data_IF_915778401622
#
_entry.id   IF_915778401622
#
_cell.length_a   1.000
_cell.length_b   1.000
_cell.length_c   1.000
_cell.angle_alpha   90.00
_cell.angle_beta   90.00
_cell.angle_gamma   90.00
#
_symmetry.space_group_name_H-M   'P 1'
#
loop_
_entity.id
_entity.type
_entity.pdbx_description
1 polymer ?
#
# COMPACT_ATOMS: atom_id res chain seq x y z
N UNK A 1 -10.70 58.99 -51.19
CA UNK A 1 -11.25 58.73 -50.04
C UNK A 1 -11.93 57.57 -49.89
N UNK A 2 -12.26 56.64 -48.86
CA UNK A 2 -13.10 55.99 -48.35
C UNK A 2 -13.53 55.27 -49.03
N UNK A 3 -13.57 53.16 -48.68
CA UNK A 3 -13.44 52.63 -47.76
C UNK A 3 -14.08 51.62 -48.20
N UNK A 4 -12.69 50.31 -48.45
CA UNK A 4 -13.07 49.03 -48.44
C UNK A 4 -13.66 48.35 -47.25
N UNK A 5 -14.88 47.84 -47.23
CA UNK A 5 -15.45 47.66 -46.33
C UNK A 5 -15.03 45.73 -46.05
N UNK A 6 -14.05 45.11 -45.24
CA UNK A 6 -13.43 43.91 -45.42
C UNK A 6 -14.23 42.96 -44.34
N UNK A 7 -15.27 43.01 -44.28
CA UNK A 7 -16.20 41.93 -43.35
C UNK A 7 -14.90 40.68 -42.72
N UNK A 8 -14.16 40.93 -41.79
CA UNK A 8 -13.60 39.93 -41.24
C UNK A 8 -14.75 38.68 -40.16
N UNK A 9 -14.53 37.52 -40.61
CA UNK A 9 -15.32 36.98 -40.09
C UNK A 9 -14.54 36.19 -39.04
N UNK A 10 -15.15 36.69 -37.76
CA UNK A 10 -14.25 36.71 -36.50
C UNK A 10 -14.61 35.20 -36.18
N UNK A 11 -12.91 34.49 -36.36
CA UNK A 11 -13.28 33.16 -35.56
C UNK A 11 -13.62 33.52 -33.89
N UNK A 12 -14.46 32.68 -33.62
CA UNK A 12 -14.97 32.29 -32.70
C UNK A 12 -13.21 32.10 -31.64
N UNK A 13 -12.94 32.53 -31.00
CA UNK A 13 -11.63 32.16 -29.55
C UNK A 13 -12.92 31.80 -28.55
N UNK A 14 -12.54 30.29 -28.48
CA UNK A 14 -13.29 29.76 -27.30
C UNK A 14 -12.70 30.51 -26.52
N UNK A 15 -13.43 31.52 -25.79
CA UNK A 15 -13.24 31.78 -24.44
C UNK A 15 -13.42 31.13 -23.12
N UNK A 16 -12.35 30.28 -23.16
CA UNK A 16 -12.24 29.53 -21.55
C UNK A 16 -11.15 30.04 -20.77
N UNK A 17 -11.34 30.98 -19.75
CA UNK A 17 -9.55 31.68 -19.15
C UNK A 17 -9.34 30.61 -18.34
N UNK A 18 -10.03 29.42 -18.40
CA UNK A 18 -8.83 28.61 -17.54
C UNK A 18 -9.00 27.57 -18.34
N UNK A 19 -7.61 26.87 -18.30
CA UNK A 19 -7.52 25.30 -18.49
C UNK A 19 -8.34 24.18 -18.53
N UNK A 20 -8.73 23.19 -19.82
CA UNK A 20 -9.49 22.12 -19.61
C UNK A 20 -8.84 21.32 -18.88
N UNK A 21 -7.50 20.85 -18.68
CA UNK A 21 -6.77 19.90 -17.98
C UNK A 21 -6.84 20.45 -16.07
N UNK A 22 -6.50 21.73 -15.79
CA UNK A 22 -6.88 22.43 -14.89
C UNK A 22 -7.97 22.00 -13.85
N UNK A 23 -9.10 22.30 -14.66
CA UNK A 23 -10.40 22.18 -14.45
C UNK A 23 -10.69 21.08 -13.95
N UNK A 24 -10.33 19.82 -15.14
CA UNK A 24 -10.56 18.10 -15.29
C UNK A 24 -9.75 18.16 -13.37
N UNK A 25 -8.44 18.34 -13.82
CA UNK A 25 -7.53 17.40 -12.26
C UNK A 25 -8.52 18.20 -11.19
N UNK A 26 -8.72 19.47 -11.06
CA UNK A 26 -8.98 20.18 -9.62
C UNK A 26 -10.58 19.27 -9.35
N UNK A 27 -11.46 19.12 -10.51
CA UNK A 27 -12.11 18.17 -9.78
C UNK A 27 -12.28 16.94 -9.82
N UNK A 28 -11.23 15.94 -10.10
CA UNK A 28 -10.70 14.96 -9.75
C UNK A 28 -10.09 14.74 -8.59
N UNK A 29 -9.15 15.76 -7.96
CA UNK A 29 -8.99 15.94 -6.80
C UNK A 29 -9.85 15.91 -5.96
N UNK A 30 -11.08 16.79 -6.12
CA UNK A 30 -12.16 16.69 -5.44
C UNK A 30 -12.97 15.25 -4.98
N UNK A 31 -12.88 14.72 -6.13
CA UNK A 31 -13.84 13.53 -6.00
C UNK A 31 -12.90 12.31 -5.27
N UNK A 32 -11.74 12.45 -5.20
CA UNK A 32 -10.63 11.82 -4.65
C UNK A 32 -10.72 11.82 -2.98
N UNK A 33 -10.96 13.43 -2.75
CA UNK A 33 -11.01 14.13 -1.12
C UNK A 33 -12.53 13.41 -1.03
N UNK A 34 -13.37 13.87 -1.87
CA UNK A 34 -14.48 12.78 -1.48
C UNK A 34 -14.83 11.59 -1.47
N UNK A 35 -14.10 10.66 -2.17
CA UNK A 35 -14.22 9.05 -1.83
C UNK A 35 -13.32 8.72 -0.39
N UNK A 36 -12.12 9.53 0.34
CA UNK A 36 -11.64 9.61 1.74
C UNK A 36 -12.38 10.01 3.01
N UNK A 37 -13.56 10.98 2.22
CA UNK A 37 -14.47 11.64 3.24
C UNK A 37 -15.52 10.41 3.35
N UNK A 38 -15.46 9.42 2.68
CA UNK A 38 -16.49 8.20 2.55
C UNK A 38 -17.93 8.37 1.44
N UNK A 39 -17.92 9.63 1.44
CA UNK A 39 -19.23 10.43 0.44
C UNK A 39 -18.96 9.88 -0.56
N UNK A 40 -19.23 8.53 -0.99
CA UNK A 40 -19.08 7.79 -2.47
C UNK A 40 -20.23 8.14 -3.14
N UNK A 41 -21.72 8.65 -3.00
CA UNK A 41 -22.55 9.24 -3.86
C UNK A 41 -22.00 10.97 -4.85
N UNK A 42 -21.55 11.61 -3.14
CA UNK A 42 -20.63 12.89 -3.99
C UNK A 42 -19.89 12.78 -5.06
N UNK A 43 -18.94 11.53 -4.80
CA UNK A 43 -17.72 11.03 -5.55
C UNK A 43 -17.85 10.95 -6.88
N UNK A 44 -18.77 10.10 -6.88
CA UNK A 44 -19.80 9.76 -8.17
C UNK A 44 -20.28 10.89 -8.62
N UNK A 45 -20.82 11.88 -8.65
CA UNK A 45 -21.19 12.86 -9.13
C UNK A 45 -19.80 13.90 -9.47
N UNK A 46 -18.93 14.02 -8.79
CA UNK A 46 -17.81 14.50 -9.39
C UNK A 46 -17.13 14.15 -10.60
N UNK A 47 -16.74 12.38 -10.11
CA UNK A 47 -16.30 12.19 -11.55
C UNK A 47 -17.09 12.07 -12.56
N UNK A 48 -18.69 12.25 -12.78
CA UNK A 48 -19.16 12.16 -13.52
C UNK A 48 -19.30 13.68 -14.36
N UNK A 49 -18.82 14.55 -13.35
CA UNK A 49 -18.39 16.08 -13.75
C UNK A 49 -16.92 16.47 -14.69
N UNK A 50 -15.95 15.24 -14.26
CA UNK A 50 -14.68 15.42 -15.18
C UNK A 50 -15.03 14.51 -16.44
N UNK A 51 -16.28 13.44 -15.83
CA UNK A 51 -16.23 12.48 -17.91
C UNK A 51 -17.11 13.69 -18.28
N UNK A 52 -17.76 14.78 -18.49
CA UNK A 52 -18.48 15.68 -18.94
C UNK A 52 -17.28 16.71 -19.92
N UNK A 53 -16.07 16.59 -18.94
CA UNK A 53 -15.00 17.58 -19.45
C UNK A 53 -13.94 16.53 -20.29
N UNK A 54 -13.83 15.16 -20.03
CA UNK A 54 -13.11 14.25 -20.79
C UNK A 54 -14.06 12.93 -20.95
N UNK A 55 -14.43 12.81 -21.58
CA UNK A 55 -15.27 11.37 -21.72
C UNK A 55 -14.70 9.96 -21.68
N UNK A 56 -13.63 10.14 -21.84
CA UNK A 56 -12.66 9.04 -21.99
C UNK A 56 -11.32 8.95 -21.11
N UNK A 57 -11.79 9.78 -20.06
CA UNK A 57 -11.07 9.21 -18.61
C UNK A 57 -10.99 8.40 -18.07
N UNK A 58 -9.80 7.68 -18.23
CA UNK A 58 -9.46 6.10 -17.85
C UNK A 58 -9.77 6.16 -16.20
N UNK A 59 -8.97 7.10 -15.39
CA UNK A 59 -8.89 7.46 -14.30
C UNK A 59 -10.46 7.64 -13.40
N UNK A 60 -11.07 8.35 -13.77
CA UNK A 60 -12.13 9.16 -13.52
C UNK A 60 -13.19 8.09 -13.80
N UNK A 61 -13.23 7.32 -15.05
CA UNK A 61 -13.88 5.80 -14.94
C UNK A 61 -13.68 5.03 -13.84
N UNK A 62 -12.21 4.90 -13.96
CA UNK A 62 -12.39 3.43 -13.06
C UNK A 62 -12.89 4.35 -11.18
N UNK A 63 -12.81 5.37 -10.89
CA UNK A 63 -12.73 5.39 -9.44
C UNK A 63 -14.33 5.94 -9.79
N UNK A 64 -15.11 6.21 -10.50
CA UNK A 64 -16.61 6.02 -10.65
C UNK A 64 -16.91 5.02 -10.23
N UNK A 65 -16.62 3.77 -11.76
CA UNK A 65 -17.00 2.64 -11.51
C UNK A 65 -16.58 1.60 -9.30
N UNK A 66 -15.64 2.34 -9.06
CA UNK A 66 -15.16 1.93 -7.96
C UNK A 66 -16.55 2.73 -6.73
N UNK A 67 -17.10 3.68 -6.86
CA UNK A 67 -17.80 4.57 -6.30
C UNK A 67 -18.70 3.56 -6.44
N UNK A 68 -19.36 3.52 -7.52
CA UNK A 68 -20.67 2.91 -8.05
C UNK A 68 -20.57 1.35 -7.03
N UNK A 69 -19.84 0.33 -7.55
CA UNK A 69 -19.33 -1.05 -6.55
C UNK A 69 -19.92 -0.71 -5.28
N UNK A 70 -18.99 0.12 -4.54
CA UNK A 70 -19.21 0.45 -3.19
C UNK A 70 -20.44 0.90 -2.75
N UNK A 71 -21.22 1.82 -3.74
CA UNK A 71 -22.72 1.77 -3.55
C UNK A 71 -23.61 0.60 -3.97
N UNK A 72 -23.40 -0.48 -4.26
CA UNK A 72 -24.09 -1.83 -5.27
C UNK A 72 -24.86 -1.55 -6.25
N UNK A 73 -24.62 -0.19 -7.03
CA UNK A 73 -24.83 -0.10 -8.16
C UNK A 73 -23.50 -0.65 -9.27
N UNK A 74 -24.06 -2.42 -9.67
CA UNK A 74 -22.98 -3.24 -9.60
C UNK A 74 -23.26 -3.03 -11.15
N UNK A 75 -24.87 -2.33 -11.90
CA UNK A 75 -24.81 -2.00 -13.06
C UNK A 75 -24.07 -1.05 -14.22
N UNK A 76 -23.78 0.05 -13.15
CA UNK A 76 -23.61 1.29 -13.27
C UNK A 76 -21.79 1.23 -13.35
N UNK A 77 -21.77 0.59 -12.33
CA UNK A 77 -20.16 0.29 -12.14
C UNK A 77 -19.97 -0.20 -13.36
N UNK A 78 -20.04 -1.92 -13.64
CA UNK A 78 -19.96 -2.54 -15.18
C UNK A 78 -19.59 -1.85 -15.87
N UNK A 79 -20.88 -0.59 -16.43
CA UNK A 79 -20.46 0.08 -17.70
C UNK A 79 -19.32 1.20 -17.47
N UNK A 80 -18.76 1.49 -16.52
CA UNK A 80 -17.95 2.15 -16.25
C UNK A 80 -16.45 1.35 -16.60
N UNK A 81 -16.37 0.63 -15.81
CA UNK A 81 -15.26 -0.38 -16.14
C UNK A 81 -15.10 -1.04 -17.92
N UNK A 82 -16.35 -1.16 -18.45
CA UNK A 82 -16.78 -2.07 -20.01
C UNK A 82 -15.91 -0.45 -20.73
N UNK A 83 -16.26 1.01 -20.08
CA UNK A 83 -15.70 1.71 -21.11
C UNK A 83 -14.33 2.50 -21.05
N UNK A 84 -13.85 1.83 -19.62
CA UNK A 84 -12.06 1.98 -19.71
C UNK A 84 -11.82 0.52 -20.91
N UNK A 85 -12.24 -0.81 -20.48
CA UNK A 85 -11.97 -1.30 -22.04
C UNK A 85 -12.18 -1.27 -23.13
N UNK A 86 -13.29 -0.25 -22.95
CA UNK A 86 -13.51 0.36 -24.67
C UNK A 86 -12.40 1.07 -25.38
N UNK A 87 -11.52 1.96 -24.21
CA UNK A 87 -10.42 2.89 -24.44
C UNK A 87 -8.96 2.17 -24.43
N UNK A 88 -8.90 0.85 -23.27
CA UNK A 88 -7.80 0.26 -23.28
C UNK A 88 -7.88 -1.01 -23.24
N UNK A 89 -8.13 -2.24 -23.55
CA UNK A 89 -8.46 -3.35 -23.24
C UNK A 89 -7.31 -4.11 -22.77
N UNK A 90 -6.18 -4.02 -22.57
CA UNK A 90 -4.90 -3.99 -21.34
C UNK A 90 -4.98 -3.80 -20.37
N UNK A 91 -6.16 -2.63 -20.17
CA UNK A 91 -6.60 -2.05 -18.45
C UNK A 91 -6.49 -3.42 -17.16
N UNK A 92 -5.42 -3.49 -16.67
CA UNK A 92 -5.86 -4.99 -15.64
C UNK A 92 -6.55 -4.23 -14.62
N UNK A 93 -6.58 -3.03 -14.17
CA UNK A 93 -7.41 -2.32 -13.18
C UNK A 93 -8.98 -2.48 -13.60
N UNK A 94 -9.33 -2.87 -14.60
CA UNK A 94 -10.76 -2.47 -14.96
C UNK A 94 -11.22 -4.08 -15.03
N UNK A 95 -10.27 -5.12 -15.55
CA UNK A 95 -10.55 -6.20 -15.57
C UNK A 95 -10.69 -7.16 -13.98
N UNK A 96 -10.00 -6.10 -13.59
CA UNK A 96 -10.24 -7.16 -11.88
C UNK A 96 -11.00 -6.35 -11.11
N UNK A 97 -11.58 -5.00 -11.65
CA UNK A 97 -12.86 -4.37 -11.04
C UNK A 97 -13.80 -5.12 -11.69
N UNK A 98 -13.91 -5.32 -12.72
CA UNK A 98 -14.91 -6.11 -13.03
C UNK A 98 -15.16 -7.52 -13.05
N UNK A 99 -13.91 -8.13 -12.29
CA UNK A 99 -13.99 -9.65 -11.48
C UNK A 99 -14.72 -9.30 -10.20
N UNK A 100 -14.95 -8.18 -9.27
CA UNK A 100 -15.28 -8.42 -8.54
C UNK A 100 -16.80 -8.01 -8.25
N UNK A 101 -16.95 -6.91 -9.66
CA UNK A 101 -18.52 -7.39 -9.45
C UNK A 101 -19.19 -8.48 -10.15
N UNK A 102 -18.27 -9.62 -10.89
CA UNK A 102 -19.03 -10.36 -11.12
C UNK A 102 -19.38 -11.24 -10.09
N UNK A 103 -18.55 -11.14 -9.07
CA UNK A 103 -18.04 -12.35 -7.42
C UNK A 103 -19.30 -11.58 -6.60
N UNK A 104 -19.32 -9.98 -6.41
CA UNK A 104 -20.51 -10.09 -5.70
C UNK A 104 -22.12 -10.51 -6.24
N UNK A 105 -22.06 -10.80 -7.67
CA UNK A 105 -22.96 -11.35 -8.20
C UNK A 105 -23.27 -12.73 -8.40
N UNK A 106 -21.94 -13.40 -7.37
CA UNK A 106 -21.99 -14.70 -7.34
C UNK A 106 -21.91 -15.50 -8.77
N UNK A 107 -21.25 -15.00 -10.00
CA UNK A 107 -21.28 -15.60 -11.14
C UNK A 107 -19.44 -15.52 -11.32
N UNK A 108 -18.93 -16.28 -9.93
CA UNK A 108 -17.85 -16.52 -9.92
C UNK A 108 -16.81 -17.41 -10.95
N UNK A 109 -17.52 -18.04 -12.15
CA UNK A 109 -16.63 -18.17 -13.51
C UNK A 109 -16.42 -16.89 -14.54
N UNK A 110 -17.31 -15.82 -14.77
CA UNK A 110 -17.32 -14.94 -15.18
C UNK A 110 -15.63 -14.05 -14.62
N UNK A 111 -16.13 -13.91 -13.00
CA UNK A 111 -15.33 -13.62 -11.73
C UNK A 111 -14.01 -13.40 -12.78
N UNK A 112 -13.93 -15.17 -12.54
CA UNK A 112 -12.48 -16.23 -12.79
C UNK A 112 -11.76 -15.45 -13.79
N UNK A 113 -12.88 -15.58 -15.17
CA UNK A 113 -12.27 -14.69 -16.92
C UNK A 113 -11.31 -13.70 -16.67
N UNK A 114 -12.13 -12.88 -15.78
CA UNK A 114 -12.25 -11.73 -15.66
C UNK A 114 -10.91 -11.15 -15.06
N UNK A 115 -10.46 -12.13 -13.70
CA UNK A 115 -8.97 -12.33 -12.92
C UNK A 115 -8.40 -12.67 -13.71
N UNK A 116 -8.12 -13.65 -14.82
CA UNK A 116 -7.27 -14.37 -15.87
C UNK A 116 -6.56 -12.90 -16.52
N UNK A 117 -7.59 -12.55 -17.06
CA UNK A 117 -7.32 -11.33 -17.71
C UNK A 117 -7.00 -10.06 -17.19
N UNK A 118 -7.44 -9.65 -16.42
CA UNK A 118 -6.26 -8.89 -15.28
C UNK A 118 -4.82 -9.34 -15.31
N UNK A 119 -4.27 -10.96 -15.13
CA UNK A 119 -3.21 -11.22 -14.82
C UNK A 119 -2.43 -11.82 -16.22
N UNK A 120 -3.74 -11.75 -17.72
CA UNK A 120 -2.41 -11.62 -19.01
C UNK A 120 -1.93 -10.37 -19.12
N UNK A 121 -3.13 -9.48 -18.88
CA UNK A 121 -2.54 -7.98 -18.82
C UNK A 121 -1.42 -7.23 -17.95
N UNK A 122 -1.49 -7.82 -16.48
CA UNK A 122 -0.07 -7.92 -15.81
C UNK A 122 0.10 -8.70 -14.37
N UNK A 123 1.40 -9.47 -14.99
CA UNK A 123 1.50 -10.82 -14.26
C UNK A 123 1.67 -10.06 -12.91
N UNK A 124 2.47 -9.12 -12.33
CA UNK A 124 2.70 -8.59 -11.27
C UNK A 124 1.43 -8.40 -10.25
N UNK A 125 0.36 -8.31 -10.47
CA UNK A 125 -0.89 -7.50 -9.75
C UNK A 125 -1.40 -8.42 -9.34
N UNK A 126 -0.40 -8.43 -7.79
CA UNK A 126 -0.96 -9.32 -6.55
C UNK A 126 -2.28 -9.60 -6.31
N UNK A 127 -3.25 -8.58 -6.04
CA UNK A 127 -4.83 -8.46 -6.51
C UNK A 127 -5.51 -9.14 -7.13
N UNK A 128 -4.79 -9.15 -8.39
CA UNK A 128 -5.93 -10.18 -9.32
C UNK A 128 -5.41 -11.65 -9.12
N UNK A 129 -4.22 -11.61 -9.01
CA UNK A 129 -4.00 -13.23 -8.03
C UNK A 129 -4.49 -13.55 -6.93
N UNK A 130 -5.15 -12.76 -5.81
CA UNK A 130 -5.12 -12.95 -4.52
C UNK A 130 -7.07 -13.27 -4.97
N UNK A 131 -7.99 -12.76 -5.81
CA UNK A 131 -9.19 -12.49 -6.70
C UNK A 131 -9.64 -13.87 -7.24
N UNK A 132 -8.27 -14.21 -7.70
CA UNK A 132 -8.34 -15.75 -8.59
C UNK A 132 -8.24 -16.81 -7.64
N UNK A 133 -7.45 -16.84 -6.56
CA UNK A 133 -7.49 -17.22 -5.73
C UNK A 133 -8.84 -17.69 -5.12
N UNK A 134 -9.87 -16.21 -4.26
CA UNK A 134 -10.98 -16.64 -3.86
C UNK A 134 -12.35 -17.08 -5.02
N UNK A 135 -11.91 -17.06 -6.28
CA UNK A 135 -12.72 -17.58 -7.04
C UNK A 135 -12.80 -18.79 -7.52
N UNK A 136 -11.86 -19.46 -7.40
CA UNK A 136 -11.69 -20.80 -7.42
C UNK A 136 -11.57 -21.41 -6.43
N UNK A 137 -11.49 -21.03 -4.96
CA UNK A 137 -11.66 -21.52 -3.96
C UNK A 137 -13.27 -21.78 -3.99
N UNK A 138 -14.25 -20.50 -4.28
CA UNK A 138 -15.67 -20.55 -4.55
C UNK A 138 -16.10 -21.81 -5.25
N UNK A 139 -15.24 -21.81 -6.34
CA UNK A 139 -15.57 -23.03 -7.47
C UNK A 139 -15.15 -24.70 -7.16
N UNK A 140 -14.66 -24.62 -6.30
CA UNK A 140 -14.07 -25.43 -5.31
C UNK A 140 -12.52 -26.32 -5.97
N UNK A 141 -12.11 -25.40 -6.67
CA UNK A 141 -10.95 -25.72 -7.35
C UNK A 141 -9.40 -25.64 -6.46
N UNK A 142 -9.37 -26.50 -5.83
CA UNK A 142 -8.64 -26.19 -4.67
C UNK A 142 -7.27 -26.16 -4.70
N UNK A 143 -6.29 -27.03 -5.99
CA UNK A 143 -5.33 -27.26 -6.12
C UNK A 143 -4.58 -25.50 -6.61
N UNK A 144 -5.42 -25.42 -7.78
CA UNK A 144 -5.66 -24.26 -8.54
C UNK A 144 -5.41 -23.20 -7.76
N UNK A 145 -6.61 -22.95 -6.82
CA UNK A 145 -6.87 -21.85 -5.30
C UNK A 145 -5.59 -21.54 -4.59
N UNK A 146 -4.83 -22.69 -4.39
CA UNK A 146 -4.01 -22.32 -3.75
C UNK A 146 -2.47 -21.92 -4.53
N UNK A 147 -2.63 -22.21 -5.43
CA UNK A 147 -1.38 -21.68 -6.55
C UNK A 147 -1.83 -20.18 -6.84
N UNK A 148 -2.67 -20.14 -6.79
CA UNK A 148 -2.92 -18.67 -7.46
C UNK A 148 -2.38 -17.62 -6.10
N UNK A 149 -3.19 -18.24 -4.52
CA UNK A 149 -2.94 -17.53 -3.80
C UNK A 149 -1.27 -17.10 -2.93
N UNK A 150 -0.63 -18.39 -3.11
CA UNK A 150 0.95 -18.35 -3.43
C UNK A 150 1.55 -16.90 -4.18
N UNK A 151 1.09 -17.47 -5.62
CA UNK A 151 1.75 -16.50 -6.45
C UNK A 151 1.55 -14.81 -5.98
N UNK A 152 0.04 -14.70 -5.16
CA UNK A 152 -0.09 -13.67 -4.94
C UNK A 152 -0.01 -13.34 -3.83
N UNK A 153 0.85 -14.14 -2.82
CA UNK A 153 1.70 -13.74 -1.42
C UNK A 153 3.35 -14.06 -2.07
N UNK A 154 4.09 -14.26 -2.69
CA UNK A 154 4.93 -13.58 -3.57
C UNK A 154 4.91 -12.29 -3.94
N UNK A 155 4.29 -11.96 -4.51
CA UNK A 155 3.92 -10.38 -4.91
C UNK A 155 4.11 -9.44 -3.54
N UNK A 156 3.13 -9.49 -2.83
CA UNK A 156 2.80 -8.84 -1.81
C UNK A 156 2.29 -10.34 -0.57
N UNK A 157 3.48 -10.21 0.29
CA UNK A 157 3.38 -10.95 1.33
C UNK A 157 2.57 -10.61 3.23
N UNK A 158 1.64 -9.29 2.23
CA UNK A 158 0.41 -8.97 3.44
C UNK A 158 -0.98 -9.79 2.79
N UNK A 159 -0.88 -10.43 1.54
CA UNK A 159 -1.75 -10.93 1.25
C UNK A 159 -1.77 -12.08 2.42
N UNK A 160 -0.90 -13.19 2.77
CA UNK A 160 -0.33 -14.04 3.44
C UNK A 160 -1.42 -13.80 4.28
N UNK A 161 -1.47 -12.81 5.36
CA UNK A 161 -2.31 -12.13 6.53
C UNK A 161 -3.86 -11.81 6.66
N UNK A 162 -4.01 -11.57 5.21
CA UNK A 162 -5.44 -11.18 4.40
C UNK A 162 -6.09 -12.79 4.31
N UNK A 163 -5.80 -13.71 3.37
CA UNK A 163 -6.13 -14.97 3.57
C UNK A 163 -6.60 -15.66 4.37
N UNK A 164 -5.43 -15.84 5.71
CA UNK A 164 -6.21 -16.36 6.70
C UNK A 164 -7.41 -16.14 7.69
N UNK A 165 -7.71 -14.71 7.43
CA UNK A 165 -9.08 -14.24 7.46
C UNK A 165 -10.18 -14.28 7.01
N UNK A 166 -9.92 -14.42 5.58
CA UNK A 166 -10.79 -14.42 4.55
C UNK A 166 -12.00 -16.14 4.51
N UNK A 167 -13.17 -15.40 3.75
CA UNK A 167 -13.96 -16.61 4.52
C UNK A 167 -13.92 -17.06 3.06
N UNK A 168 -13.22 -17.06 1.92
CA UNK A 168 -13.95 -17.55 0.66
C UNK A 168 -12.38 -18.44 0.42
N UNK A 169 -11.96 -18.54 1.72
CA UNK A 169 -10.69 -19.78 1.89
C UNK A 169 -11.13 -20.69 2.97
N UNK A 170 -12.55 -21.20 3.14
CA UNK A 170 -12.65 -21.82 3.99
C UNK A 170 -12.28 -23.60 3.74
N UNK A 171 -12.55 -23.41 2.31
CA UNK A 171 -12.66 -25.05 1.82
C UNK A 171 -10.68 -25.65 1.81
N UNK A 172 -10.37 -24.17 1.38
CA UNK A 172 -9.05 -24.53 1.18
C UNK A 172 -7.90 -24.47 2.90
N UNK A 173 -8.57 -24.53 4.04
CA UNK A 173 -8.09 -23.88 5.48
C UNK A 173 -7.12 -25.36 5.73
N UNK A 174 -8.06 -26.62 5.11
CA UNK A 174 -7.21 -28.15 5.73
C UNK A 174 -6.36 -28.52 5.24
N UNK A 175 -5.82 -27.80 3.96
CA UNK A 175 -4.81 -28.19 2.78
C UNK A 175 -3.41 -28.18 3.45
N UNK A 176 -2.58 -29.05 3.19
CA UNK A 176 -1.13 -28.65 3.26
C UNK A 176 -0.48 -27.29 2.93
N UNK A 177 -0.95 -26.98 1.97
CA UNK A 177 -0.62 -25.76 1.11
C UNK A 177 -1.16 -24.27 2.19
N UNK A 178 -2.32 -24.56 2.67
CA UNK A 178 -2.67 -23.42 3.21
C UNK A 178 -2.08 -23.76 4.42
N UNK A 179 -1.82 -24.07 5.32
CA UNK A 179 -1.30 -24.19 6.77
C UNK A 179 0.18 -23.91 6.37
N UNK A 180 1.05 -24.01 5.49
CA UNK A 180 2.07 -23.42 5.27
C UNK A 180 1.80 -21.59 5.16
N UNK A 181 0.69 -21.37 4.33
CA UNK A 181 0.34 -20.00 4.81
C UNK A 181 0.45 -19.61 6.27
N UNK A 182 -0.38 -20.54 6.74
CA UNK A 182 -0.41 -20.10 8.26
C UNK A 182 0.56 -19.40 9.15
N UNK A 183 1.46 -20.76 8.70
CA UNK A 183 2.88 -20.88 9.29
C UNK A 183 3.87 -19.49 9.03
N UNK A 184 3.67 -18.98 7.98
CA UNK A 184 3.77 -17.69 7.55
C UNK A 184 3.26 -16.37 8.32
N UNK A 185 2.10 -16.57 8.57
CA UNK A 185 1.69 -15.58 9.59
C UNK A 185 2.00 -15.38 10.88
N UNK A 186 2.09 -16.57 11.17
CA UNK A 186 2.39 -17.12 12.78
C UNK A 186 3.96 -17.05 12.86
N UNK A 187 5.02 -17.15 12.05
CA UNK A 187 6.43 -16.68 11.85
C UNK A 187 6.36 -15.17 11.69
N UNK A 188 5.63 -14.63 10.66
CA UNK A 188 5.67 -12.98 11.16
C UNK A 188 5.12 -12.09 12.50
N UNK A 189 4.33 -12.74 13.14
CA UNK A 189 3.61 -12.60 14.30
C UNK A 189 5.26 -12.27 15.63
N UNK A 190 5.71 -13.49 15.94
CA UNK A 190 7.14 -14.01 16.37
C UNK A 190 8.28 -12.76 16.09
N UNK A 191 7.92 -12.89 14.47
CA UNK A 191 9.07 -11.76 13.91
C UNK A 191 8.98 -10.35 15.02
N UNK A 192 7.64 -10.18 14.91
CA UNK A 192 7.36 -8.78 15.28
C UNK A 192 7.60 -8.68 16.80
N UNK A 193 7.81 -9.71 17.54
CA UNK A 193 8.20 -9.87 19.11
C UNK A 193 6.92 -10.24 19.79
N UNK A 194 5.47 -10.67 19.12
CA UNK A 194 4.54 -11.40 19.77
C UNK A 194 4.39 -12.37 19.74
N UNK A 195 5.48 -13.34 21.34
CA UNK A 195 5.50 -14.31 21.73
C UNK A 195 4.50 -15.21 22.82
N UNK A 196 3.46 -14.24 22.91
CA UNK A 196 2.54 -15.62 23.49
C UNK A 196 1.45 -15.79 23.01
N UNK A 197 0.38 -16.54 22.97
CA UNK A 197 -0.47 -17.55 22.20
C UNK A 197 -1.58 -16.50 22.01
N UNK A 198 -1.74 -15.78 23.21
CA UNK A 198 -2.94 -14.83 23.00
C UNK A 198 -2.53 -13.32 22.05
N UNK A 199 -1.22 -12.84 22.50
CA UNK A 199 -0.57 -11.92 21.38
C UNK A 199 -0.74 -12.19 20.46
N UNK A 200 -0.43 -13.67 19.49
CA UNK A 200 -0.60 -13.99 17.90
C UNK A 200 -1.58 -13.89 17.97
N UNK A 201 -2.74 -14.74 18.24
CA UNK A 201 -4.23 -14.72 18.12
C UNK A 201 -4.56 -13.32 18.19
N UNK A 202 -4.50 -12.01 18.45
CA UNK A 202 -4.48 -10.45 18.51
C UNK A 202 -4.24 -10.38 17.59
N UNK A 203 -2.85 -10.70 16.94
CA UNK A 203 -2.04 -9.60 15.62
C UNK A 203 -2.51 -10.16 14.15
N UNK A 204 -3.44 -11.65 14.24
CA UNK A 204 -3.09 -12.74 13.22
C UNK A 204 -4.68 -12.45 13.07
N UNK A 205 -5.43 -12.94 13.96
CA UNK A 205 -6.82 -12.72 14.23
C UNK A 205 -6.88 -14.26 13.59
N UNK A 206 -6.27 -15.23 13.87
CA UNK A 206 -6.88 -16.78 14.03
C UNK A 206 -7.22 -17.20 15.61
N UNK A 207 -7.67 -18.33 15.30
CA UNK A 207 -8.59 -18.73 16.51
C UNK A 207 -6.60 -20.00 17.06
N UNK A 208 -7.32 -19.75 18.42
CA UNK A 208 -6.12 -20.18 19.76
C UNK A 208 -5.47 -21.44 19.19
N UNK A 209 -6.98 -22.17 18.60
CA UNK A 209 -6.35 -23.75 18.46
C UNK A 209 -5.55 -23.93 17.43
N UNK A 210 -5.70 -22.98 16.20
CA UNK A 210 -4.92 -22.74 14.60
C UNK A 210 -3.64 -22.25 15.07
N UNK A 211 -3.38 -21.48 16.01
CA UNK A 211 -1.97 -20.80 16.42
C UNK A 211 -1.32 -22.18 17.21
N UNK A 212 -1.34 -22.68 18.20
CA UNK A 212 -1.34 -23.63 19.06
C UNK A 212 -1.17 -24.82 17.91
N UNK A 213 -1.99 -25.49 17.02
CA UNK A 213 -1.79 -26.24 16.18
C UNK A 213 -0.30 -25.97 15.38
N UNK A 214 -0.40 -25.02 14.27
CA UNK A 214 0.55 -23.72 13.76
C UNK A 214 1.93 -24.17 14.52
N UNK A 215 1.96 -23.66 15.82
CA UNK A 215 3.18 -23.44 16.52
C UNK A 215 3.67 -24.98 16.66
N UNK A 216 2.99 -25.65 17.32
CA UNK A 216 3.00 -27.36 17.27
C UNK A 216 4.42 -28.10 15.93
N UNK A 217 3.86 -27.40 15.01
CA UNK A 217 4.17 -27.91 13.58
C UNK A 217 5.59 -27.43 13.15
N UNK A 218 5.64 -25.76 13.91
CA UNK A 218 7.12 -25.04 13.73
C UNK A 218 7.79 -25.52 14.34
N UNK A 219 7.68 -26.16 15.89
CA UNK A 219 8.57 -26.31 16.61
C UNK A 219 9.26 -27.98 16.28
N UNK A 220 8.26 -28.62 15.82
CA UNK A 220 8.62 -30.19 14.93
C UNK A 220 9.08 -29.88 13.56
N UNK A 221 9.59 -28.72 13.31
CA UNK A 221 10.06 -28.26 12.26
C UNK A 221 11.62 -27.63 12.58
N UNK A 222 11.67 -27.81 14.07
CA UNK A 222 13.29 -26.93 14.33
C UNK A 222 13.02 -25.48 14.58
N UNK A 223 11.53 -24.63 13.54
CA UNK A 223 11.77 -23.52 13.50
C UNK A 223 11.68 -22.58 14.66
N UNK A 224 10.85 -23.07 15.82
CA UNK A 224 9.88 -22.29 16.62
C UNK A 224 10.73 -23.29 18.52
N UNK A 225 10.83 -22.58 19.36
CA UNK A 225 11.57 -22.99 20.68
C UNK A 225 10.08 -22.67 21.39
N UNK A 226 10.00 -23.19 22.53
CA UNK A 226 8.76 -22.99 23.58
C UNK A 226 9.58 -22.90 24.70
N UNK A 227 9.48 -21.59 25.62
CA UNK A 227 10.21 -21.21 26.88
C UNK A 227 8.79 -20.78 28.25
N UNK A 228 9.09 -21.37 29.01
CA UNK A 228 8.13 -21.39 30.39
C UNK A 228 8.89 -20.15 30.97
N UNK A 229 7.82 -18.77 30.95
CA UNK A 229 8.12 -17.64 31.82
C UNK A 229 7.11 -18.19 33.00
N UNK A 230 7.76 -18.30 34.19
CA UNK A 230 7.10 -18.44 35.71
C UNK A 230 7.04 -16.43 35.90
N UNK A 231 5.42 -16.28 35.97
CA UNK A 231 5.09 -15.37 36.97
C UNK A 231 4.65 -15.24 38.64
N UNK A 232 4.63 -14.23 39.39
CA UNK A 232 3.88 -14.79 40.90
C UNK A 232 3.08 -16.11 40.82
N UNK A 233 1.59 -15.98 40.27
CA UNK A 233 0.96 -16.84 40.38
C UNK A 233 0.86 -17.94 39.16
N UNK A 234 1.68 -17.60 38.71
CA UNK A 234 1.43 -18.75 37.09
C UNK A 234 2.22 -18.85 36.26
N UNK A 235 2.46 -19.76 35.04
CA UNK A 235 3.49 -20.21 34.27
C UNK A 235 3.09 -19.93 32.92
N UNK A 236 3.61 -18.54 32.39
CA UNK A 236 2.92 -18.46 31.11
C UNK A 236 3.84 -19.12 29.66
N UNK A 237 3.83 -19.34 28.81
CA UNK A 237 4.53 -20.24 27.51
C UNK A 237 4.98 -19.02 26.80
N UNK A 238 5.88 -18.81 26.22
CA UNK A 238 6.01 -17.97 25.31
C UNK A 238 7.14 -18.36 23.82
N UNK A 239 6.89 -18.14 22.93
CA UNK A 239 7.53 -19.01 21.82
C UNK A 239 8.19 -17.48 21.07
N UNK A 240 10.07 -18.28 20.29
CA UNK A 240 10.70 -17.84 20.05
C UNK A 240 11.15 -18.12 18.38
N UNK A 241 11.68 -17.33 18.02
CA UNK A 241 12.22 -17.57 16.45
C UNK A 241 13.53 -18.80 16.51
N UNK A 242 13.63 -19.38 16.22
CA UNK A 242 15.18 -20.66 16.39
C UNK A 242 15.88 -19.37 15.59
N UNK A 243 17.62 -18.89 16.61
CA UNK A 243 18.19 -18.04 16.17
C UNK A 243 18.64 -18.37 14.68
N UNK A 244 18.98 -19.09 14.43
CA UNK A 244 18.97 -19.31 12.67
C UNK A 244 18.18 -18.90 11.58
N UNK A 245 16.95 -18.91 12.04
CA UNK A 245 15.69 -18.54 11.50
C UNK A 245 15.22 -16.67 11.68
N UNK A 246 15.95 -16.83 13.05
CA UNK A 246 15.79 -15.32 13.46
C UNK A 246 17.03 -14.13 12.64
N UNK A 247 18.32 -15.29 12.32
CA UNK A 247 19.43 -14.24 11.66
C UNK A 247 18.61 -13.89 10.32
N UNK A 248 18.05 -15.43 10.12
CA UNK A 248 17.86 -15.20 8.30
C UNK A 248 16.60 -14.04 7.88
N UNK A 249 15.71 -13.74 8.80
CA UNK A 249 14.45 -12.69 8.77
C UNK A 249 14.41 -12.01 9.33
N UNK A 250 15.62 -11.42 10.45
CA UNK A 250 15.67 -10.37 11.10
C UNK A 250 14.71 -10.42 12.48
N UNK A 251 15.15 -9.90 13.20
CA UNK A 251 13.96 -9.79 14.91
C UNK A 251 13.55 -8.70 15.07
N UNK A 252 12.42 -8.08 15.89
CA UNK A 252 12.29 -6.91 16.62
C UNK A 252 11.98 -7.11 18.23
N UNK A 253 12.68 -7.12 19.02
CA UNK A 253 12.91 -7.43 20.46
C UNK A 253 11.82 -6.37 21.23
N UNK A 254 10.92 -6.81 21.69
CA UNK A 254 9.89 -6.10 22.91
C UNK A 254 10.33 -6.36 24.16
N UNK A 255 10.37 -4.80 25.01
CA UNK A 255 10.35 -4.90 25.82
C UNK A 255 9.60 -5.92 27.43
N UNK A 256 9.39 -6.02 28.50
CA UNK A 256 8.84 -6.55 29.72
C UNK A 256 7.41 -5.92 30.29
N UNK A 257 7.18 -4.60 30.45
CA UNK A 257 5.94 -3.67 29.87
C UNK A 257 5.90 -3.16 29.05
N UNK A 258 4.76 -3.50 28.16
CA UNK A 258 4.04 -2.90 27.38
C UNK A 258 4.42 -1.84 26.64
N UNK A 259 5.73 -1.55 26.58
CA UNK A 259 6.29 -0.05 25.96
C UNK A 259 7.97 -0.35 25.47
N UNK A 260 8.55 0.01 23.86
CA UNK A 260 9.53 -1.01 23.95
C UNK A 260 10.48 -0.43 24.60
N UNK A 261 11.06 -1.35 24.94
CA UNK A 261 12.51 -0.81 25.74
C UNK A 261 13.42 -0.60 24.44
N UNK A 262 13.28 1.03 24.06
CA UNK A 262 14.24 1.91 23.45
C UNK A 262 15.67 1.43 23.23
N UNK A 263 16.47 0.04 23.25
CA UNK A 263 17.87 1.12 23.40
C UNK A 263 18.12 2.13 22.89
N UNK A 264 17.69 2.78 24.25
CA UNK A 264 17.83 5.10 23.88
C UNK A 264 19.20 5.16 23.11
N UNK A 265 19.41 5.28 21.94
CA UNK A 265 19.99 5.82 21.18
C UNK A 265 19.53 7.20 21.63
N UNK A 266 20.39 7.36 22.98
CA UNK A 266 20.24 9.29 23.20
C UNK A 266 19.32 10.22 22.40
N UNK A 267 19.02 10.37 23.38
CA UNK A 267 16.96 11.37 23.07
C UNK A 267 17.37 12.59 22.25
N UNK A 268 18.82 12.92 21.97
CA UNK A 268 19.33 14.29 21.34
C UNK A 268 20.08 14.64 20.19
N UNK A 269 20.42 13.13 19.92
CA UNK A 269 21.44 12.94 18.35
C UNK A 269 20.33 12.82 17.33
N UNK A 270 19.64 12.33 17.17
CA UNK A 270 19.27 11.94 15.97
C UNK A 270 18.09 13.53 14.97
N UNK A 271 17.01 13.92 15.92
CA UNK A 271 16.81 15.07 15.16
C UNK A 271 17.49 16.15 14.35
N UNK A 272 18.57 16.48 15.08
CA UNK A 272 19.42 17.29 14.58
C UNK A 272 20.18 17.03 13.14
N UNK A 273 20.49 15.45 13.34
CA UNK A 273 21.00 14.95 11.95
C UNK A 273 19.44 14.49 11.04
N UNK A 274 18.85 14.88 11.56
CA UNK A 274 17.45 14.59 10.42
C UNK A 274 17.37 16.10 9.88
N UNK A 275 17.30 17.09 10.65
CA UNK A 275 17.00 18.26 9.76
C UNK A 275 18.15 18.61 9.18
N UNK A 276 19.90 18.08 9.38
CA UNK A 276 21.16 18.45 9.05
C UNK A 276 20.48 17.71 7.17
N UNK A 277 20.14 16.42 7.47
CA UNK A 277 19.95 15.67 6.37
C UNK A 277 19.04 16.00 5.56
N UNK A 278 17.82 16.47 5.71
CA UNK A 278 16.82 17.38 5.15
C UNK A 278 17.35 18.33 4.18
N UNK A 279 18.05 19.48 5.23
CA UNK A 279 18.83 20.44 4.33
C UNK A 279 19.55 19.81 3.01
N UNK A 280 20.40 19.25 3.00
CA UNK A 280 21.58 18.41 2.48
C UNK A 280 20.67 17.66 0.96
N UNK A 281 19.58 17.30 1.39
CA UNK A 281 18.65 16.48 0.57
C UNK A 281 18.04 17.43 -0.50
N UNK A 282 17.86 18.73 0.11
CA UNK A 282 17.05 19.84 -0.44
C UNK A 282 17.77 20.60 -1.43
N UNK A 283 19.22 20.47 -0.87
CA UNK A 283 20.36 21.37 -1.34
C UNK A 283 20.75 20.78 -2.89
N UNK A 284 20.98 19.17 -2.69
CA UNK A 284 21.34 18.62 -3.35
C UNK A 284 20.24 18.51 -4.77
N UNK A 285 18.81 18.55 -4.51
CA UNK A 285 17.96 18.79 -5.13
C UNK A 285 17.71 19.74 -6.12
N UNK A 286 17.90 20.95 -4.82
CA UNK A 286 18.34 22.61 -6.08
C UNK A 286 19.34 22.19 -6.91
N UNK A 287 20.68 22.08 -6.55
CA UNK A 287 21.69 21.03 -7.72
C UNK A 287 21.68 20.45 -8.20
N UNK A 288 20.16 19.94 -8.70
CA UNK A 288 20.10 18.87 -9.72
C UNK A 288 21.68 18.01 -9.44
N UNK A 289 21.89 17.39 -8.37
CA UNK A 289 22.83 16.16 -7.54
C UNK A 289 22.87 15.00 -7.71
N UNK A 290 22.35 14.28 -8.88
CA UNK A 290 21.21 13.03 -8.53
C UNK A 290 22.06 12.07 -7.73
N UNK A 291 23.35 11.42 -7.62
CA UNK A 291 23.97 10.92 -6.73
C UNK A 291 24.32 11.44 -5.36
N UNK A 292 24.27 12.24 -5.22
CA UNK A 292 24.55 13.02 -3.74
C UNK A 292 23.20 13.07 -3.11
N UNK A 293 22.04 13.07 -3.83
CA UNK A 293 20.43 13.21 -3.49
C UNK A 293 20.75 11.76 -2.76
N UNK A 294 20.94 11.32 -3.90
CA UNK A 294 20.59 10.08 -3.43
C UNK A 294 21.55 9.00 -2.07
N UNK A 295 22.65 9.83 -2.22
CA UNK A 295 23.10 8.95 -0.94
C UNK A 295 22.77 9.95 0.27
N UNK A 296 22.23 11.10 0.24
CA UNK A 296 21.63 11.40 1.62
C UNK A 296 20.25 10.71 1.80
N UNK A 297 19.31 10.03 0.71
CA UNK A 297 18.24 9.82 0.98
C UNK A 297 18.85 8.55 1.88
N UNK A 298 19.77 7.81 1.70
CA UNK A 298 20.02 6.56 2.42
C UNK A 298 20.25 6.75 3.70
N UNK A 299 20.53 8.24 3.94
CA UNK A 299 20.80 8.30 5.30
C UNK A 299 19.12 8.25 6.23
N UNK A 300 18.23 8.69 5.58
CA UNK A 300 17.15 8.19 6.04
C UNK A 300 16.23 6.63 5.95
N UNK A 301 17.05 6.30 5.24
CA UNK A 301 16.82 4.57 5.36
C UNK A 301 17.64 3.53 5.97
N UNK A 302 19.03 4.11 5.80
CA UNK A 302 19.27 3.23 6.86
C UNK A 302 19.07 3.47 8.56
N UNK A 303 18.12 2.30 8.82
CA UNK A 303 18.07 2.39 10.31
C UNK A 303 19.03 2.28 11.30
N UNK A 304 20.50 2.44 11.13
CA UNK A 304 21.34 3.09 11.84
C UNK A 304 21.73 4.17 12.15
N UNK A 305 21.24 4.66 11.56
CA UNK A 305 21.43 6.38 10.98
C UNK A 305 20.11 6.98 11.36
N UNK A 306 19.28 7.45 10.94
CA UNK A 306 17.81 8.82 10.84
C UNK A 306 16.60 7.73 10.70
N UNK A 307 16.99 6.17 9.70
CA UNK A 307 15.98 5.54 9.06
C UNK A 307 15.09 4.70 10.23
N UNK A 308 14.98 4.71 11.34
CA UNK A 308 14.62 4.14 12.59
C UNK A 308 13.28 5.83 13.48
N UNK A 309 13.99 6.76 12.92
CA UNK A 309 13.63 8.35 13.83
C UNK A 309 12.32 8.34 12.51
N UNK A 310 12.67 8.32 10.92
CA UNK A 310 12.30 8.44 9.77
C UNK A 310 11.04 7.19 9.97
N UNK A 311 11.13 6.47 10.67
CA UNK A 311 9.51 4.73 10.47
C UNK A 311 9.17 5.50 12.06
N UNK A 312 9.27 5.85 13.46
CA UNK A 312 8.40 6.12 14.24
C UNK A 312 8.09 7.37 13.85
N UNK A 313 8.79 8.35 13.55
CA UNK A 313 7.66 9.89 13.60
C UNK A 313 7.34 10.14 12.23
N UNK A 314 7.41 9.65 10.83
CA UNK A 314 7.60 10.21 9.46
C UNK A 314 7.38 8.86 8.58
N UNK A 315 6.26 7.71 8.97
CA UNK A 315 6.64 6.25 7.99
C UNK A 315 5.90 6.92 7.05
N UNK A 316 5.29 7.99 6.64
CA UNK A 316 4.82 8.22 5.22
C UNK A 316 5.98 8.73 4.05
N UNK A 317 6.50 9.61 5.00
CA UNK A 317 7.41 10.22 4.26
C UNK A 317 9.08 9.26 4.10
N UNK A 318 9.34 8.52 5.34
CA UNK A 318 10.45 7.36 5.33
C UNK A 318 9.54 6.67 3.59
N UNK A 319 8.50 6.28 3.35
CA UNK A 319 8.38 5.59 2.33
C UNK A 319 8.26 6.43 1.08
N UNK A 320 8.09 7.28 1.38
CA UNK A 320 8.25 8.48 -0.35
C UNK A 320 9.85 8.30 -0.60
N UNK A 321 10.46 8.79 0.70
CA UNK A 321 12.14 8.71 0.41
C UNK A 321 12.64 7.51 -0.19
N UNK A 322 12.02 6.46 0.51
CA UNK A 322 12.89 4.67 -0.76
C UNK A 322 12.28 5.00 -1.67
N UNK A 323 11.07 5.48 -2.42
CA UNK A 323 10.61 5.48 -3.60
C UNK A 323 11.53 6.79 -4.17
N UNK A 324 11.96 7.73 -4.10
CA UNK A 324 12.11 8.76 -4.45
C UNK A 324 13.79 8.38 -4.56
N UNK A 325 14.19 7.56 -3.93
CA UNK A 325 15.71 7.26 -4.33
C UNK A 325 15.71 6.03 -5.51
N UNK A 326 14.77 4.95 -5.40
CA UNK A 326 14.48 4.05 -6.74
C UNK A 326 14.51 4.87 -7.79
N UNK A 327 13.92 5.59 -8.10
CA UNK A 327 13.48 6.31 -9.16
C UNK A 327 14.46 7.22 -9.92
N UNK A 328 15.15 7.86 -8.68
CA UNK A 328 16.44 8.72 -8.91
C UNK A 328 17.42 8.11 -9.71
N UNK A 329 17.40 6.46 -9.09
CA UNK A 329 18.59 5.16 -9.36
C UNK A 329 18.28 5.05 -10.92
N UNK A 330 16.98 4.90 -10.88
CA UNK A 330 16.45 4.17 -12.59
C UNK A 330 16.69 5.48 -13.55
N UNK A 331 16.14 6.27 -13.19
CA UNK A 331 15.69 7.81 -14.09
C UNK A 331 16.49 8.63 -14.10
N UNK A 332 17.06 8.34 -13.10
CA UNK A 332 17.88 10.01 -12.79
C UNK A 332 17.82 11.63 -13.25
N UNK A 333 18.59 12.14 -13.29
CA UNK A 333 18.34 13.56 -13.69
C UNK A 333 16.59 14.05 -14.18
N UNK A 334 16.36 13.32 -15.10
CA UNK A 334 15.20 13.67 -15.84
C UNK A 334 14.05 13.59 -14.88
N UNK A 335 13.83 12.44 -13.77
CA UNK A 335 12.96 11.98 -12.95
C UNK A 335 13.18 13.75 -12.01
N UNK A 336 14.19 13.53 -11.82
CA UNK A 336 14.69 14.96 -10.31
C UNK A 336 14.13 16.40 -10.91
N UNK A 337 14.63 16.56 -12.17
CA UNK A 337 13.91 17.65 -12.67
C UNK A 337 12.66 17.87 -13.12
N UNK A 338 11.87 16.84 -13.73
CA UNK A 338 10.05 16.55 -13.22
C UNK A 338 9.73 16.50 -12.16
N UNK A 339 10.02 16.17 -10.98
CA UNK A 339 9.14 16.53 -9.60
C UNK A 339 10.09 16.76 -8.58
N UNK A 340 10.90 17.90 -9.05
CA UNK A 340 12.07 18.97 -8.04
C UNK A 340 10.84 19.83 -7.43
N UNK A 341 9.63 20.63 -7.84
CA UNK A 341 8.52 21.06 -6.98
C UNK A 341 8.19 20.39 -6.06
N UNK A 342 7.81 19.12 -6.16
CA UNK A 342 7.03 18.16 -5.20
C UNK A 342 8.30 17.39 -4.35
N UNK A 343 9.05 17.35 -4.72
CA UNK A 343 9.85 16.73 -3.73
C UNK A 343 10.69 17.97 -2.73
N UNK A 344 11.03 19.27 -2.96
CA UNK A 344 11.04 20.61 -2.14
C UNK A 344 10.23 20.54 -1.26
N UNK A 345 8.70 20.17 -1.65
CA UNK A 345 7.52 20.41 -0.85
C UNK A 345 7.66 19.68 -0.04
N UNK A 346 8.00 18.56 -0.18
CA UNK A 346 7.38 17.33 0.67
C UNK A 346 8.68 17.69 1.98
N UNK A 347 10.18 17.65 1.52
CA UNK A 347 11.35 17.49 2.36
C UNK A 347 10.86 19.04 3.16
N UNK A 348 10.49 20.33 2.65
CA UNK A 348 10.47 21.60 3.50
C UNK A 348 8.96 20.83 4.49
N UNK A 349 7.92 20.54 4.58
CA UNK A 349 7.28 20.27 5.39
C UNK A 349 7.48 19.23 6.47
N UNK A 350 8.45 18.43 5.73
CA UNK A 350 9.22 17.52 6.98
C UNK A 350 10.01 18.32 7.91
N UNK A 351 11.00 19.44 7.27
CA UNK A 351 11.52 20.23 8.06
C UNK A 351 10.90 20.73 8.90
N UNK A 352 9.67 21.34 8.78
CA UNK A 352 8.78 22.24 10.04
C UNK A 352 8.27 21.38 11.07
N UNK A 353 8.15 20.35 10.74
CA UNK A 353 7.54 19.28 11.49
C UNK A 353 8.75 18.75 12.30
N UNK A 354 10.32 18.76 11.82
CA UNK A 354 11.23 18.57 13.07
C UNK A 354 11.58 19.30 13.57
N UNK A 355 11.43 20.72 13.11
CA UNK A 355 11.56 22.02 13.52
C UNK A 355 10.96 22.04 14.48
N UNK A 356 9.27 21.68 14.81
CA UNK A 356 8.03 22.03 15.63
C UNK A 356 8.59 21.21 16.61
N UNK A 357 8.76 19.83 16.91
CA UNK A 357 9.74 19.01 17.46
C UNK A 357 10.90 19.31 18.23
N UNK A 358 11.65 19.57 17.80
CA UNK A 358 13.13 20.09 18.61
C UNK A 358 12.53 21.43 19.42
N UNK A 359 11.63 22.45 19.25
CA UNK A 359 11.52 23.43 20.05
C UNK A 359 10.37 22.60 21.50
N UNK A 360 9.61 21.94 20.77
CA UNK A 360 8.64 21.69 22.20
C UNK A 360 9.47 20.73 22.78
N UNK A 361 10.77 20.26 22.51
CA UNK A 361 11.24 18.85 23.38
C UNK A 361 12.81 19.95 24.09
N UNK A 362 12.82 21.08 23.78
CA UNK A 362 13.68 22.52 24.23
C UNK A 362 13.02 23.01 25.15
N UNK A 363 11.70 22.62 25.32
CA UNK A 363 10.78 23.32 26.07
C UNK A 363 9.98 22.60 27.40
N UNK A 364 10.44 21.25 27.30
CA UNK A 364 10.36 20.48 28.11
C UNK A 364 11.63 19.95 29.06
N UNK A 365 13.16 20.09 28.84
CA UNK A 365 14.33 19.96 28.99
C UNK A 365 14.17 21.58 29.78
#
# INVERSE_FOLDING_TARGET
MKKKDTEVELKKDETSLIDADFNRNKLFSKGINRMADEKLEDASHIFQLVLRINPNDVDALLKLGYCRFHLEDYTESMRAYDKVLDVDVTNADAWNFKSLVYYERKVYGKALDCADKAIDSDPTFGMAWYNRACYLSMLNQIPESLGALVRSIEIDVKNAKRAVKDKDFMNVRLEEGFKRIVEVVVIESLRQGYHTIGSIVWTTFLDTEDVIKCLTRLMKKGLVVKHEKRQIWSTIDTYDLVPEMANKIGTIKRGMLGIPSKSISKPIKNLKNLAEAIQLIRTTIDEEEVEKTIEYCNLFIDTEKCGQEMIDDFLEEHREVRLIKIRLKDKGVDFMQDNKKKMLSMFENMEISVTKKLRSDLARN
#
